data_IF_897384144762
#
_entry.id   IF_897384144762
#
_cell.length_a   1.000
_cell.length_b   1.000
_cell.length_c   1.000
_cell.angle_alpha   90.00
_cell.angle_beta   90.00
_cell.angle_gamma   90.00
#
_symmetry.space_group_name_H-M   'P 1'
#
loop_
_entity.id
_entity.type
_entity.pdbx_description
1 polymer ?
#
# COMPACT_ATOMS: atom_id res chain seq x y z
N UNK A 1 35.45 -72.17 -0.58
CA UNK A 1 34.78 -72.74 -1.16
C UNK A 1 33.87 -74.04 -0.17
N UNK A 2 32.31 -73.92 -0.48
CA UNK A 2 31.30 -74.55 0.51
C UNK A 2 31.04 -74.47 1.43
N UNK A 3 29.75 -73.64 1.09
CA UNK A 3 28.01 -74.36 1.98
C UNK A 3 28.26 -75.15 2.24
N UNK A 4 27.35 -75.63 3.83
CA UNK A 4 26.15 -76.26 4.25
C UNK A 4 26.04 -75.80 5.44
N UNK A 5 24.06 -75.48 5.80
CA UNK A 5 23.31 -75.55 7.11
C UNK A 5 23.18 -76.78 7.45
N UNK A 6 22.79 -77.79 8.41
CA UNK A 6 21.41 -76.89 9.54
C UNK A 6 21.14 -76.98 10.98
N UNK A 7 20.29 -76.55 11.57
CA UNK A 7 19.52 -76.68 12.52
C UNK A 7 19.41 -77.64 13.24
N UNK A 8 19.26 -78.14 15.00
CA UNK A 8 17.91 -77.57 15.06
C UNK A 8 18.23 -76.96 16.83
N UNK A 9 16.67 -76.86 17.56
CA UNK A 9 16.38 -76.48 18.26
C UNK A 9 15.53 -77.14 19.67
N UNK A 10 16.31 -76.61 20.78
CA UNK A 10 14.82 -77.55 21.96
C UNK A 10 14.68 -76.29 22.97
N UNK A 11 13.23 -76.34 23.32
CA UNK A 11 12.69 -75.59 24.75
C UNK A 11 12.77 -76.02 25.64
N UNK A 12 12.34 -75.66 27.30
CA UNK A 12 11.55 -75.41 27.61
C UNK A 12 11.14 -74.63 29.06
N UNK A 13 10.29 -74.03 29.69
CA UNK A 13 10.06 -73.77 30.72
C UNK A 13 10.73 -72.24 31.40
N UNK A 14 9.94 -71.47 32.09
CA UNK A 14 8.53 -71.39 32.79
C UNK A 14 7.88 -69.75 32.63
N UNK A 15 6.47 -69.39 32.85
CA UNK A 15 5.80 -68.26 33.56
C UNK A 15 5.44 -67.25 33.07
N UNK A 16 4.19 -66.50 32.34
CA UNK A 16 3.16 -66.37 32.88
C UNK A 16 3.60 -64.96 33.15
N UNK A 17 2.27 -64.14 33.16
CA UNK A 17 1.25 -63.73 32.03
C UNK A 17 1.26 -62.37 31.77
N UNK A 18 0.41 -61.51 30.80
CA UNK A 18 -0.47 -60.38 30.56
C UNK A 18 -1.71 -59.89 31.83
N UNK A 19 -1.46 -58.72 31.82
CA UNK A 19 -2.68 -58.25 31.74
C UNK A 19 -3.15 -56.89 31.16
N UNK A 20 -4.44 -56.41 30.27
CA UNK A 20 -4.79 -55.22 30.38
C UNK A 20 -6.10 -54.88 30.92
N UNK A 21 -6.35 -53.47 31.28
CA UNK A 21 -7.36 -52.73 31.26
C UNK A 21 -8.36 -52.99 32.49
N UNK A 22 -8.55 -51.60 33.03
CA UNK A 22 -9.94 -50.55 33.18
C UNK A 22 -10.47 -50.33 34.57
N UNK A 23 -11.05 -49.15 34.16
CA UNK A 23 -11.90 -48.92 35.08
C UNK A 23 -11.53 -48.64 37.27
N UNK A 24 -11.86 -47.80 38.01
CA UNK A 24 -12.83 -46.40 38.10
C UNK A 24 -11.70 -45.43 38.91
N UNK A 25 -12.50 -43.85 38.90
CA UNK A 25 -13.81 -43.59 40.11
C UNK A 25 -14.25 -42.07 39.57
N UNK A 26 -15.65 -42.07 39.69
CA UNK A 26 -16.76 -41.03 40.43
C UNK A 26 -16.66 -40.10 39.74
N UNK A 27 -17.65 -39.21 39.60
CA UNK A 27 -17.86 -38.09 40.08
C UNK A 27 -19.38 -37.84 39.69
N UNK A 28 -20.09 -37.14 40.77
CA UNK A 28 -21.78 -37.14 40.47
C UNK A 28 -22.37 -36.67 39.82
N UNK A 29 -23.92 -37.16 39.67
CA UNK A 29 -25.19 -36.93 39.26
C UNK A 29 -25.69 -35.97 39.89
N UNK A 30 -26.22 -35.23 38.76
CA UNK A 30 -28.04 -34.43 39.03
C UNK A 30 -28.69 -34.62 37.75
N UNK A 31 -29.89 -35.39 37.92
CA UNK A 31 -30.96 -35.48 36.99
C UNK A 31 -32.13 -34.50 36.33
N UNK A 32 -32.62 -34.43 35.55
CA UNK A 32 -33.11 -34.59 34.66
C UNK A 32 -34.65 -33.47 34.42
N UNK A 33 -35.34 -33.39 33.41
CA UNK A 33 -35.77 -33.29 32.49
C UNK A 33 -36.32 -32.99 31.40
N UNK A 34 -36.26 -33.47 29.78
CA UNK A 34 -36.51 -32.84 28.70
C UNK A 34 -37.48 -31.73 28.33
N UNK A 35 -37.09 -31.06 27.45
CA UNK A 35 -38.12 -30.93 26.73
C UNK A 35 -37.63 -30.37 24.96
N UNK A 36 -38.27 -30.59 23.85
CA UNK A 36 -38.46 -31.14 22.35
C UNK A 36 -38.92 -29.29 21.48
N UNK A 37 -38.26 -29.60 20.55
CA UNK A 37 -38.60 -28.83 18.98
C UNK A 37 -38.65 -27.45 19.47
N UNK A 38 -37.54 -26.75 18.61
CA UNK A 38 -38.12 -26.08 17.14
C UNK A 38 -36.92 -25.78 16.94
N UNK A 39 -36.44 -26.31 15.32
CA UNK A 39 -35.66 -25.89 14.15
C UNK A 39 -35.76 -24.67 13.91
N UNK A 40 -35.89 -23.52 14.32
CA UNK A 40 -35.59 -21.78 13.75
C UNK A 40 -34.82 -21.52 12.24
N UNK A 41 -35.22 -21.89 11.11
CA UNK A 41 -34.25 -21.36 9.88
C UNK A 41 -33.97 -19.88 9.89
N UNK A 42 -32.58 -19.63 10.07
CA UNK A 42 -32.28 -18.11 10.05
C UNK A 42 -32.37 -17.70 8.22
N UNK A 43 -33.07 -16.89 8.48
CA UNK A 43 -33.24 -15.91 6.91
C UNK A 43 -32.00 -15.09 7.20
N UNK A 44 -31.35 -14.65 6.17
CA UNK A 44 -30.19 -14.16 5.68
C UNK A 44 -30.86 -12.64 5.16
N UNK A 45 -31.03 -11.69 6.00
CA UNK A 45 -30.74 -10.41 5.87
C UNK A 45 -29.47 -9.95 5.26
N UNK A 46 -29.65 -9.68 4.20
CA UNK A 46 -28.73 -8.86 3.09
C UNK A 46 -28.87 -7.28 3.69
N UNK A 47 -28.01 -6.68 4.30
CA UNK A 47 -27.71 -5.14 4.07
C UNK A 47 -27.72 -4.21 3.32
N UNK A 48 -28.66 -4.20 2.19
CA UNK A 48 -28.39 -3.00 1.62
C UNK A 48 -28.48 -1.52 2.53
N UNK A 49 -26.92 -0.70 1.42
CA UNK A 49 -27.06 0.71 2.07
C UNK A 49 -27.94 1.51 0.95
N UNK A 50 -28.85 2.10 1.63
CA UNK A 50 -29.56 2.85 0.75
C UNK A 50 -29.36 4.34 1.12
N UNK A 51 -28.77 4.69 -0.36
CA UNK A 51 -28.74 6.21 -0.33
C UNK A 51 -29.95 6.90 -0.63
N UNK A 52 -30.32 7.97 0.13
CA UNK A 52 -31.51 8.61 -0.01
C UNK A 52 -31.19 9.67 -0.47
N UNK A 53 -31.80 10.53 -2.09
CA UNK A 53 -32.05 11.54 -2.40
C UNK A 53 -32.94 12.98 -2.29
N UNK A 54 -32.44 13.84 -1.74
CA UNK A 54 -33.15 14.97 -1.44
C UNK A 54 -33.93 15.18 -2.98
N UNK A 55 -35.48 15.43 -2.69
CA UNK A 55 -35.93 16.43 -4.21
C UNK A 55 -36.54 17.90 -3.65
N UNK A 56 -36.16 18.64 -4.69
CA UNK A 56 -36.23 19.95 -4.49
C UNK A 56 -37.71 20.69 -5.25
N UNK A 57 -39.07 21.19 -4.52
CA UNK A 57 -40.57 21.07 -5.70
C UNK A 57 -40.12 22.67 -6.53
N UNK A 58 -40.10 22.32 -7.73
CA UNK A 58 -40.58 23.54 -8.39
C UNK A 58 -41.77 23.20 -9.14
N UNK A 59 -42.82 24.02 -9.13
CA UNK A 59 -44.23 23.34 -10.34
C UNK A 59 -44.15 24.66 -11.38
N UNK A 60 -44.73 23.89 -12.10
CA UNK A 60 -45.66 25.63 -13.03
C UNK A 60 -46.09 24.68 -15.30
N UNK A 61 -47.21 24.98 -15.32
CA UNK A 61 -47.60 24.73 -16.92
C UNK A 61 -47.21 24.25 -17.97
N UNK A 62 -48.27 23.64 -17.85
CA UNK A 62 -48.22 22.95 -19.96
C UNK A 62 -49.41 23.30 -20.24
N UNK A 63 -49.10 23.24 -21.26
CA UNK A 63 -50.37 24.20 -22.45
C UNK A 63 -49.94 25.06 -22.62
N UNK A 64 -49.07 25.17 -24.22
CA UNK A 64 -49.14 26.24 -25.50
C UNK A 64 -48.00 25.68 -26.21
N UNK A 65 -47.03 24.69 -26.25
CA UNK A 65 -45.95 24.34 -26.70
C UNK A 65 -46.39 23.11 -27.62
N UNK A 66 -47.08 22.38 -27.64
CA UNK A 66 -47.46 21.25 -28.62
C UNK A 66 -47.27 21.35 -29.68
N UNK A 67 -47.74 22.46 -30.54
CA UNK A 67 -47.99 23.05 -32.14
C UNK A 67 -46.41 22.82 -32.80
N UNK A 68 -45.59 23.93 -32.53
CA UNK A 68 -44.36 24.22 -32.97
C UNK A 68 -43.30 22.93 -32.85
N UNK A 69 -43.45 21.93 -31.64
CA UNK A 69 -42.53 20.99 -31.55
C UNK A 69 -43.01 19.86 -32.54
N UNK A 70 -43.43 19.81 -33.00
CA UNK A 70 -44.15 18.67 -34.57
C UNK A 70 -43.27 18.95 -35.83
N UNK A 71 -43.23 20.07 -36.20
CA UNK A 71 -42.73 20.58 -37.44
C UNK A 71 -41.31 20.89 -37.14
N UNK A 72 -40.79 21.01 -35.83
CA UNK A 72 -39.09 21.44 -35.97
C UNK A 72 -38.65 19.92 -35.38
N UNK A 73 -39.39 18.57 -35.49
CA UNK A 73 -38.69 17.52 -35.08
C UNK A 73 -39.00 16.62 -36.32
N UNK A 74 -39.48 16.65 -37.34
CA UNK A 74 -39.57 16.00 -38.58
C UNK A 74 -38.67 16.84 -39.84
N UNK A 75 -38.31 17.99 -39.34
CA UNK A 75 -37.06 18.85 -40.20
C UNK A 75 -36.02 17.93 -39.73
N UNK A 76 -36.16 17.89 -38.54
CA UNK A 76 -34.18 17.49 -37.94
C UNK A 76 -34.51 15.79 -38.10
N UNK A 77 -35.19 15.04 -38.32
CA UNK A 77 -35.26 13.73 -38.55
C UNK A 77 -34.56 13.64 -39.87
N UNK A 78 -35.30 14.25 -40.94
CA UNK A 78 -34.66 14.53 -42.39
C UNK A 78 -33.53 14.67 -42.89
N UNK A 79 -33.03 15.41 -42.01
CA UNK A 79 -31.16 15.91 -41.88
C UNK A 79 -30.39 15.47 -41.17
N UNK A 80 -30.49 14.40 -40.41
CA UNK A 80 -30.21 13.09 -39.87
C UNK A 80 -29.83 11.92 -40.47
N UNK A 81 -31.24 11.64 -40.84
CA UNK A 81 -31.01 10.65 -42.34
C UNK A 81 -30.04 10.78 -43.34
N UNK A 82 -30.10 12.15 -44.31
CA UNK A 82 -29.54 12.60 -45.10
C UNK A 82 -27.79 12.42 -44.99
N UNK A 83 -27.67 12.77 -44.35
CA UNK A 83 -26.08 12.62 -42.77
C UNK A 83 -25.23 11.65 -42.91
N UNK A 84 -26.42 10.89 -42.19
CA UNK A 84 -26.29 9.02 -42.66
C UNK A 84 -25.84 8.27 -43.35
N UNK A 85 -26.83 8.83 -44.38
CA UNK A 85 -26.38 8.13 -45.95
C UNK A 85 -25.19 8.59 -46.74
N UNK A 86 -25.02 9.85 -45.98
CA UNK A 86 -23.88 10.21 -47.16
C UNK A 86 -22.06 9.54 -46.20
N UNK A 87 -22.67 9.58 -45.00
CA UNK A 87 -21.06 8.65 -44.22
C UNK A 87 -20.92 7.25 -44.91
N UNK A 88 -22.10 6.66 -44.68
CA UNK A 88 -22.27 5.63 -45.09
C UNK A 88 -22.05 4.99 -46.57
N UNK A 89 -21.71 5.61 -47.63
CA UNK A 89 -21.34 6.10 -48.78
C UNK A 89 -19.74 6.03 -49.00
N UNK A 90 -18.97 6.56 -47.68
CA UNK A 90 -17.91 6.91 -47.86
C UNK A 90 -17.22 5.72 -47.52
N UNK A 91 -17.78 4.69 -46.66
CA UNK A 91 -17.15 3.69 -46.00
C UNK A 91 -17.41 2.40 -47.21
N UNK A 92 -17.58 2.40 -48.22
CA UNK A 92 -17.78 1.29 -49.16
C UNK A 92 -16.93 1.07 -50.54
N UNK A 93 -15.85 2.18 -50.21
CA UNK A 93 -15.03 2.12 -51.25
C UNK A 93 -13.75 1.75 -51.41
N UNK A 94 -13.37 0.84 -50.21
CA UNK A 94 -12.00 -0.01 -50.09
C UNK A 94 -11.97 -1.12 -49.14
N UNK A 95 -12.35 -2.06 -48.97
CA UNK A 95 -11.64 -3.60 -48.65
C UNK A 95 -11.35 -4.63 -49.83
N UNK A 96 -10.62 -4.75 -49.83
CA UNK A 96 -10.20 -6.35 -50.39
C UNK A 96 -9.27 -7.14 -49.42
N UNK A 97 -9.77 -8.50 -49.05
CA UNK A 97 -9.45 -9.32 -48.10
C UNK A 97 -8.54 -10.21 -48.05
N UNK A 98 -7.67 -10.55 -47.36
CA UNK A 98 -7.09 -12.37 -47.29
C UNK A 98 -6.51 -12.53 -46.26
N UNK A 99 -7.95 -13.10 -45.49
CA UNK A 99 -7.37 -14.08 -44.40
C UNK A 99 -6.71 -14.98 -43.45
N UNK A 100 -6.48 -15.68 -42.80
CA UNK A 100 -7.17 -15.14 -41.11
C UNK A 100 -5.93 -15.53 -40.07
N UNK A 101 -6.28 -16.11 -38.98
CA UNK A 101 -6.08 -16.61 -37.66
C UNK A 101 -5.83 -15.99 -36.36
N UNK A 102 -6.25 -15.99 -34.87
CA UNK A 102 -5.76 -15.82 -33.91
C UNK A 102 -6.41 -14.82 -32.92
N UNK A 103 -6.98 -15.41 -31.77
CA UNK A 103 -7.78 -14.82 -30.49
C UNK A 103 -6.99 -13.88 -29.96
N UNK A 104 -7.69 -12.91 -29.09
CA UNK A 104 -7.32 -11.64 -28.23
C UNK A 104 -6.92 -12.75 -26.79
N UNK A 105 -5.09 -12.93 -27.25
CA UNK A 105 -4.85 -12.80 -25.33
C UNK A 105 -4.42 -11.41 -24.88
N UNK A 106 -4.40 -11.02 -23.47
CA UNK A 106 -4.11 -9.94 -22.90
C UNK A 106 -3.03 -9.14 -23.25
N UNK A 107 -2.46 -8.75 -24.63
CA UNK A 107 -1.06 -7.69 -25.07
C UNK A 107 -2.25 -7.07 -25.99
N UNK A 108 -2.19 -5.36 -25.52
CA UNK A 108 -3.32 -4.28 -26.40
C UNK A 108 -2.86 -4.60 -27.91
N UNK A 109 -3.87 -3.93 -28.52
CA UNK A 109 -3.88 -3.66 -30.37
C UNK A 109 -3.18 -2.90 -30.92
N UNK A 110 -2.48 -3.62 -32.21
CA UNK A 110 -1.33 -2.81 -32.76
C UNK A 110 -1.98 -1.89 -33.77
N UNK A 111 -0.95 -0.91 -33.66
CA UNK A 111 -0.75 0.37 -34.64
C UNK A 111 -1.80 0.56 -35.45
N UNK A 112 -2.17 -0.04 -36.36
CA UNK A 112 -2.97 -0.23 -37.47
C UNK A 112 -4.26 -0.40 -37.69
N UNK A 113 -4.94 -0.75 -36.26
CA UNK A 113 -6.92 -0.87 -36.10
C UNK A 113 -7.04 0.39 -35.80
N UNK A 114 -7.23 1.52 -36.50
CA UNK A 114 -7.42 2.99 -35.48
C UNK A 114 -9.03 3.07 -35.75
N UNK A 115 -9.44 2.44 -37.05
CA UNK A 115 -10.94 3.60 -37.39
C UNK A 115 -12.48 2.84 -36.80
N UNK A 116 -12.18 1.44 -36.68
CA UNK A 116 -13.60 1.16 -35.81
C UNK A 116 -13.70 1.02 -34.36
N UNK A 117 -12.39 1.23 -34.15
CA UNK A 117 -12.68 0.86 -32.39
C UNK A 117 -12.94 2.44 -31.47
N UNK A 118 -13.07 3.73 -32.48
CA UNK A 118 -13.11 5.15 -31.90
C UNK A 118 -13.78 5.16 -31.12
N UNK A 119 -15.23 4.73 -31.52
CA UNK A 119 -16.38 5.42 -31.07
C UNK A 119 -16.95 4.52 -29.79
N UNK A 120 -16.54 3.35 -29.63
CA UNK A 120 -17.04 2.62 -28.52
C UNK A 120 -15.59 2.94 -26.95
N UNK A 121 -14.56 3.49 -27.28
CA UNK A 121 -13.23 3.94 -26.50
C UNK A 121 -13.08 4.90 -26.18
N UNK A 122 -14.22 5.98 -26.59
CA UNK A 122 -13.94 7.30 -25.78
C UNK A 122 -14.27 6.87 -24.44
N UNK A 123 -15.61 6.16 -23.51
CA UNK A 123 -16.34 5.94 -22.28
C UNK A 123 -14.98 5.50 -21.41
N UNK A 124 -14.10 4.37 -22.01
CA UNK A 124 -13.14 4.16 -20.97
C UNK A 124 -11.99 4.65 -20.80
N UNK A 125 -11.87 5.84 -21.71
CA UNK A 125 -10.75 6.47 -22.04
C UNK A 125 -10.83 7.94 -21.42
N UNK A 126 -11.80 8.26 -20.93
CA UNK A 126 -12.14 9.72 -20.86
C UNK A 126 -11.46 10.15 -19.13
N UNK A 127 -10.10 10.76 -19.77
CA UNK A 127 -9.49 11.60 -17.97
C UNK A 127 -10.70 11.80 -16.91
N UNK A 128 -11.62 12.79 -17.44
CA UNK A 128 -12.37 13.43 -17.19
C UNK A 128 -13.20 12.48 -15.92
N UNK A 129 -13.57 11.48 -16.00
CA UNK A 129 -13.92 10.12 -15.09
C UNK A 129 -12.83 10.12 -13.63
N UNK A 130 -13.09 10.96 -12.90
CA UNK A 130 -12.41 11.01 -11.37
C UNK A 130 -13.26 9.84 -10.36
N UNK A 131 -13.02 8.75 -9.88
CA UNK A 131 -13.26 7.99 -8.63
C UNK A 131 -12.18 7.57 -7.56
N UNK A 132 -13.08 7.18 -6.75
CA UNK A 132 -12.10 6.94 -5.42
C UNK A 132 -11.27 5.48 -6.09
N UNK A 133 -9.84 5.75 -6.86
CA UNK A 133 -8.95 5.06 -7.22
C UNK A 133 -8.06 4.34 -5.99
N UNK A 134 -8.33 4.97 -5.17
CA UNK A 134 -7.43 5.06 -3.56
C UNK A 134 -7.91 4.20 -2.91
N UNK A 135 -7.30 3.52 -1.98
CA UNK A 135 -7.66 2.91 -0.50
C UNK A 135 -7.45 3.67 0.33
N UNK A 136 -8.62 4.40 1.66
CA UNK A 136 -8.22 5.07 2.57
C UNK A 136 -7.00 5.30 2.90
N UNK A 137 -6.81 6.40 3.23
CA UNK A 137 -5.78 7.35 3.45
C UNK A 137 -5.96 8.63 4.30
N UNK A 138 -4.87 8.52 5.25
CA UNK A 138 -5.15 9.76 6.44
C UNK A 138 -5.24 11.12 5.32
N UNK A 139 -6.08 12.07 5.93
CA UNK A 139 -6.02 13.56 5.74
C UNK A 139 -5.22 14.83 7.17
N UNK A 140 -3.98 15.18 6.74
CA UNK A 140 -3.38 15.76 8.02
C UNK A 140 -3.84 16.95 8.25
N UNK A 141 -3.92 17.82 9.60
CA UNK A 141 -4.31 19.13 9.59
C UNK A 141 -2.58 19.58 9.67
N UNK A 142 -2.25 20.63 9.70
CA UNK A 142 -1.24 21.43 9.74
C UNK A 142 -0.55 21.08 10.93
N UNK A 143 -1.03 21.38 12.22
CA UNK A 143 -0.51 20.97 13.27
C UNK A 143 0.13 19.47 13.58
N UNK A 144 -0.62 18.77 12.84
CA UNK A 144 -0.44 16.93 12.80
C UNK A 144 1.02 16.96 12.10
N UNK A 145 0.99 17.37 10.75
CA UNK A 145 2.15 18.13 10.15
C UNK A 145 3.58 18.42 10.70
N UNK A 146 3.05 19.22 11.61
CA UNK A 146 4.44 19.60 12.24
C UNK A 146 4.55 18.97 13.67
N UNK A 147 3.86 18.15 13.57
CA UNK A 147 4.26 17.94 15.31
C UNK A 147 4.95 16.32 15.44
N UNK A 148 5.49 15.56 13.92
CA UNK A 148 6.28 14.53 13.60
C UNK A 148 7.85 14.85 13.73
N UNK A 149 7.86 14.11 14.63
CA UNK A 149 9.22 14.43 15.06
C UNK A 149 10.27 12.79 14.33
N UNK A 150 11.60 13.20 14.57
CA UNK A 150 12.46 12.30 14.19
C UNK A 150 12.66 11.35 15.59
N UNK A 151 12.11 10.05 15.51
CA UNK A 151 11.95 9.65 16.84
C UNK A 151 12.72 7.99 16.49
N UNK A 152 13.85 7.50 17.64
CA UNK A 152 14.30 6.00 17.71
C UNK A 152 14.27 4.94 18.43
N UNK A 153 13.70 3.81 17.77
CA UNK A 153 13.35 2.91 18.83
C UNK A 153 15.10 2.56 18.98
N UNK A 154 14.87 2.08 20.69
CA UNK A 154 16.01 1.04 21.49
C UNK A 154 16.20 -0.21 20.67
N UNK A 155 17.29 -0.44 20.12
CA UNK A 155 17.41 -1.95 19.65
C UNK A 155 17.69 -2.89 20.47
N UNK A 156 16.60 -3.76 21.25
CA UNK A 156 16.66 -4.43 22.68
C UNK A 156 17.28 -5.82 22.19
N UNK A 157 16.32 -6.56 21.49
CA UNK A 157 17.06 -7.97 21.17
C UNK A 157 17.82 -8.36 19.95
N UNK A 158 18.87 -9.61 19.79
CA UNK A 158 19.59 -9.56 18.69
C UNK A 158 19.11 -9.69 17.26
N UNK A 159 17.78 -9.57 17.10
CA UNK A 159 17.04 -9.68 15.80
C UNK A 159 16.65 -7.81 16.09
N UNK A 160 16.63 -7.38 16.56
CA UNK A 160 16.41 -5.89 16.34
C UNK A 160 17.89 -5.32 16.46
N UNK A 161 19.02 -5.77 16.91
CA UNK A 161 20.21 -5.37 16.12
C UNK A 161 20.84 -5.72 14.67
N UNK A 162 20.47 -6.70 14.21
CA UNK A 162 20.48 -7.42 12.81
C UNK A 162 19.57 -6.07 11.89
N UNK A 163 18.53 -6.38 12.14
CA UNK A 163 17.79 -5.90 11.18
C UNK A 163 18.48 -3.85 11.44
N UNK A 164 19.10 -3.28 12.66
CA UNK A 164 19.13 -2.03 12.59
C UNK A 164 20.43 -1.75 11.73
N UNK A 165 21.19 -3.16 12.04
CA UNK A 165 22.15 -3.21 10.90
C UNK A 165 22.58 -3.71 9.47
N UNK A 166 21.43 -4.18 9.46
CA UNK A 166 21.28 -4.56 8.04
C UNK A 166 20.61 -2.76 7.36
N UNK A 167 20.06 -2.07 8.12
CA UNK A 167 19.92 -0.97 8.00
C UNK A 167 20.79 0.14 7.06
N UNK A 168 21.70 0.25 8.12
CA UNK A 168 22.27 1.19 8.51
C UNK A 168 23.68 0.65 7.33
N UNK A 169 23.55 -0.75 7.10
CA UNK A 169 24.44 -1.35 6.07
C UNK A 169 23.83 -0.57 4.81
N UNK A 170 22.98 -1.31 4.53
CA UNK A 170 22.08 -0.59 3.28
C UNK A 170 22.11 0.41 2.58
N UNK A 171 22.28 1.89 3.99
CA UNK A 171 22.09 3.37 3.84
C UNK A 171 23.10 3.66 3.36
N UNK A 172 24.55 2.76 4.05
CA UNK A 172 25.35 3.33 3.93
C UNK A 172 26.11 3.02 2.40
N UNK A 173 25.58 1.79 1.89
CA UNK A 173 25.73 0.88 0.65
C UNK A 173 24.95 2.00 -0.53
N UNK A 174 23.61 2.21 -0.14
CA UNK A 174 22.83 3.22 -1.10
C UNK A 174 23.47 4.65 -1.87
N UNK A 175 24.20 5.05 -0.24
CA UNK A 175 25.13 6.29 -0.05
C UNK A 175 26.42 6.31 -0.80
N UNK A 176 26.86 5.04 -1.02
CA UNK A 176 28.31 5.02 -1.33
C UNK A 176 27.92 4.43 -3.10
N UNK A 177 27.10 3.86 -2.93
CA UNK A 177 27.05 3.58 -4.74
C UNK A 177 26.56 4.68 -5.64
N UNK A 178 25.83 5.55 -5.23
CA UNK A 178 25.24 6.42 -5.89
C UNK A 178 25.66 8.01 -5.63
N UNK A 179 26.75 7.94 -4.66
CA UNK A 179 27.47 9.14 -4.51
C UNK A 179 26.54 10.18 -3.73
N UNK A 180 25.37 9.44 -3.31
CA UNK A 180 24.94 10.38 -2.28
C UNK A 180 25.20 10.18 -0.83
N UNK A 181 26.52 10.63 -0.60
CA UNK A 181 27.09 10.94 1.11
C UNK A 181 25.81 11.86 1.79
N UNK A 182 25.02 11.50 2.55
CA UNK A 182 24.11 12.30 3.24
C UNK A 182 25.00 12.77 4.38
N UNK A 183 26.10 12.36 4.62
CA UNK A 183 27.30 12.99 5.20
C UNK A 183 28.15 14.19 4.32
N UNK A 184 27.24 15.15 4.37
CA UNK A 184 28.02 16.42 3.19
C UNK A 184 28.92 16.21 3.66
N UNK A 185 30.10 17.16 2.98
CA UNK A 185 31.30 17.73 3.98
C UNK A 185 30.80 19.34 4.82
N UNK A 186 31.00 19.05 5.57
CA UNK A 186 30.73 20.21 6.80
C UNK A 186 30.99 21.44 5.91
N UNK A 187 29.70 21.97 5.72
CA UNK A 187 29.67 23.67 5.56
C UNK A 187 30.94 24.24 5.88
N UNK A 188 31.95 24.73 5.48
CA UNK A 188 33.40 25.40 5.87
C UNK A 188 32.48 27.05 6.77
N UNK A 189 32.87 26.50 7.61
CA UNK A 189 32.44 28.02 8.82
C UNK A 189 33.71 29.04 8.64
N UNK A 190 35.15 28.64 8.21
CA UNK A 190 35.99 29.85 8.70
C UNK A 190 36.01 30.08 6.27
N UNK A 191 35.82 31.39 6.83
CA UNK A 191 36.03 32.06 4.89
C UNK A 191 35.09 33.38 5.00
N UNK A 192 34.55 33.85 3.63
CA UNK A 192 33.34 34.44 3.20
C UNK A 192 32.25 33.31 2.99
N UNK A 193 30.95 33.79 3.30
CA UNK A 193 30.06 33.00 3.00
C UNK A 193 30.10 32.30 1.46
N UNK A 194 29.54 30.86 1.35
CA UNK A 194 29.11 30.44 0.01
C UNK A 194 28.38 30.42 -0.92
N UNK A 195 28.27 30.92 -1.67
CA UNK A 195 27.10 31.12 -2.57
C UNK A 195 26.54 29.50 -2.65
N UNK A 196 24.99 29.25 -3.26
CA UNK A 196 24.48 28.07 -3.10
C UNK A 196 24.95 26.89 -4.28
N UNK A 197 25.14 28.08 -5.64
CA UNK A 197 25.64 27.15 -6.26
C UNK A 197 27.49 26.26 -5.80
N UNK A 198 28.42 27.29 -5.24
CA UNK A 198 29.15 26.80 -4.91
C UNK A 198 29.23 25.72 -3.33
N UNK A 199 27.91 26.09 -2.43
CA UNK A 199 27.46 24.62 -1.96
C UNK A 199 27.89 23.15 -2.87
N UNK A 200 26.85 23.64 -3.78
CA UNK A 200 26.15 22.48 -4.64
C UNK A 200 27.33 21.51 -5.33
N UNK A 201 28.36 22.45 -5.78
CA UNK A 201 29.62 21.90 -6.63
C UNK A 201 30.45 21.63 -5.05
N UNK A 202 30.62 21.92 -4.15
CA UNK A 202 31.64 21.39 -2.89
C UNK A 202 31.11 20.50 -2.47
N UNK A 203 29.63 19.96 -2.60
CA UNK A 203 28.75 18.58 -2.40
C UNK A 203 28.61 18.67 -0.76
N UNK A 204 28.39 19.70 -0.65
CA UNK A 204 28.02 20.62 1.14
C UNK A 204 26.53 20.34 0.77
N UNK A 205 25.60 20.42 -0.42
CA UNK A 205 24.26 20.69 -0.17
C UNK A 205 23.66 19.58 -1.38
N UNK A 206 22.90 18.95 -1.55
CA UNK A 206 21.76 18.42 -2.76
C UNK A 206 21.26 19.49 -3.41
N UNK A 207 21.37 19.24 -4.71
CA UNK A 207 20.15 19.69 -5.67
C UNK A 207 19.13 18.81 -5.54
N UNK A 208 18.13 20.09 -6.03
CA UNK A 208 17.21 19.07 -6.58
C UNK A 208 16.77 17.77 -6.96
N UNK A 209 17.42 17.21 -8.23
CA UNK A 209 17.67 16.46 -9.35
C UNK A 209 18.44 15.25 -8.14
N UNK A 210 19.06 15.14 -7.30
CA UNK A 210 19.73 14.65 -6.21
C UNK A 210 18.81 14.20 -5.45
N UNK A 211 17.97 14.98 -4.43
CA UNK A 211 16.71 14.50 -3.95
C UNK A 211 16.13 13.57 -4.64
N UNK A 212 15.21 14.10 -5.82
CA UNK A 212 14.36 13.79 -6.26
C UNK A 212 14.83 12.03 -6.92
N UNK A 213 16.09 11.86 -7.61
CA UNK A 213 16.72 10.81 -8.08
C UNK A 213 16.36 9.85 -6.88
N UNK A 214 16.85 10.22 -5.32
CA UNK A 214 17.03 9.49 -4.09
C UNK A 214 15.41 8.92 -3.75
N UNK A 215 14.90 10.05 -3.78
CA UNK A 215 13.18 9.90 -3.30
C UNK A 215 12.48 8.86 -4.44
N UNK A 216 12.74 8.81 -5.69
CA UNK A 216 12.30 7.90 -6.73
C UNK A 216 12.77 6.32 -6.87
N UNK A 217 14.30 6.27 -6.63
CA UNK A 217 14.50 5.33 -6.06
C UNK A 217 14.29 4.22 -4.21
N UNK A 218 14.20 4.86 -3.73
CA UNK A 218 13.95 4.82 -2.41
C UNK A 218 12.56 4.07 -2.35
N UNK A 219 11.28 4.78 -2.59
CA UNK A 219 9.82 5.09 -2.73
C UNK A 219 9.60 4.30 -3.78
N UNK A 220 10.17 3.47 -4.88
CA UNK A 220 10.46 2.35 -5.44
C UNK A 220 10.38 1.05 -5.08
N UNK A 221 11.20 1.31 -4.05
CA UNK A 221 11.50 -0.22 -2.92
C UNK A 221 10.72 -0.01 -1.52
N UNK A 222 10.34 0.72 -1.31
CA UNK A 222 9.40 1.07 0.28
C UNK A 222 8.04 0.66 -0.12
N UNK A 223 7.45 0.38 -1.55
CA UNK A 223 6.25 -0.04 -1.49
C UNK A 223 6.22 -1.65 -1.62
N UNK A 224 7.45 -2.29 -1.63
CA UNK A 224 7.34 -4.05 -1.24
C UNK A 224 7.34 -4.72 0.00
N UNK A 225 7.59 -4.47 0.85
CA UNK A 225 7.28 -4.92 2.40
C UNK A 225 5.82 -5.12 2.97
N UNK A 226 5.06 -4.04 2.87
CA UNK A 226 3.68 -4.09 2.95
C UNK A 226 2.74 -5.00 2.21
N UNK A 227 3.13 -4.86 0.37
CA UNK A 227 2.75 -5.86 -0.28
C UNK A 227 3.13 -7.29 -0.28
N UNK A 228 4.30 -8.20 0.36
CA UNK A 228 4.95 -8.99 0.69
C UNK A 228 4.22 -9.33 1.89
N UNK A 229 3.98 -9.01 2.87
CA UNK A 229 3.22 -9.27 3.86
C UNK A 229 1.98 -9.39 3.87
N UNK A 230 1.20 -8.38 3.82
CA UNK A 230 -0.36 -8.70 2.74
C UNK A 230 -0.39 -9.48 2.26
N UNK A 231 0.21 -9.76 0.96
CA UNK A 231 -0.03 -11.21 0.39
C UNK A 231 0.20 -12.56 1.28
N UNK A 232 1.27 -12.37 1.88
CA UNK A 232 1.70 -13.59 2.75
C UNK A 232 0.90 -14.32 3.68
N UNK A 233 0.37 -13.13 4.23
CA UNK A 233 -1.12 -12.63 5.49
C UNK A 233 -2.20 -13.46 4.83
N UNK A 234 -2.20 -12.84 3.87
CA UNK A 234 -4.07 -13.19 2.49
C UNK A 234 -4.14 -14.54 2.40
N UNK A 235 -2.84 -15.20 2.03
CA UNK A 235 -2.60 -16.44 1.68
C UNK A 235 -2.67 -17.61 2.54
N UNK A 236 -2.81 -16.54 3.81
CA UNK A 236 -2.54 -17.81 5.09
C UNK A 236 -3.79 -17.60 5.71
N UNK A 237 -4.60 -16.02 5.45
CA UNK A 237 -6.42 -16.46 5.79
C UNK A 237 -6.78 -17.36 5.07
N UNK A 238 -6.71 -17.32 3.93
CA UNK A 238 -7.06 -18.48 2.85
C UNK A 238 -6.34 -20.01 2.61
N UNK A 239 -5.40 -20.26 3.50
CA UNK A 239 -4.95 -22.00 3.14
C UNK A 239 -5.17 -22.36 5.01
N UNK A 240 -5.46 -21.35 5.81
CA UNK A 240 -6.35 -21.78 7.27
C UNK A 240 -7.54 -21.34 7.36
N UNK A 241 -8.28 -20.80 6.08
CA UNK A 241 -9.92 -20.84 6.46
C UNK A 241 -9.84 -20.02 8.19
N UNK A 242 -9.19 -19.09 8.23
CA UNK A 242 -8.93 -17.99 9.56
C UNK A 242 -9.39 -16.78 8.86
N UNK A 243 -9.70 -15.96 9.99
CA UNK A 243 -9.71 -14.52 10.24
C UNK A 243 -8.71 -14.23 10.08
N UNK A 244 -7.64 -12.74 9.31
CA UNK A 244 -6.61 -12.18 9.61
C UNK A 244 -6.47 -11.46 10.70
N UNK A 245 -7.13 -11.18 11.14
CA UNK A 245 -7.72 -9.54 12.12
C UNK A 245 -6.96 -8.32 12.02
N UNK A 246 -7.23 -7.89 10.90
CA UNK A 246 -6.97 -6.24 10.36
C UNK A 246 -5.99 -6.05 10.30
N UNK A 247 -5.14 -6.99 9.86
CA UNK A 247 -3.72 -6.98 9.57
C UNK A 247 -3.46 -6.53 8.10
N UNK A 248 -3.95 -7.55 6.69
CA UNK A 248 -4.05 -7.21 5.68
C UNK A 248 -4.50 -6.04 5.20
N UNK A 249 -5.34 -5.09 5.32
CA UNK A 249 -5.87 -4.25 5.02
C UNK A 249 -4.70 -3.33 5.08
N UNK A 250 -4.24 -3.09 6.36
CA UNK A 250 -3.68 -1.84 6.18
C UNK A 250 -2.14 -2.21 5.82
N UNK A 251 -1.88 -3.18 5.78
CA UNK A 251 -0.46 -3.81 5.11
C UNK A 251 -0.41 -3.14 3.31
N UNK A 252 -1.73 -3.55 2.95
CA UNK A 252 -1.80 -3.44 1.34
C UNK A 252 -2.10 -1.57 1.45
N UNK A 253 -2.82 -0.60 2.31
CA UNK A 253 -2.60 0.59 2.41
C UNK A 253 -0.96 0.94 2.49
N UNK A 254 -0.43 0.64 3.34
CA UNK A 254 0.86 0.96 3.30
C UNK A 254 1.23 0.89 1.80
N UNK A 255 1.48 0.05 1.44
CA UNK A 255 1.99 -0.54 0.57
C UNK A 255 1.29 0.54 -0.72
N UNK A 256 0.29 0.42 -0.85
CA UNK A 256 -0.34 1.69 -1.47
C UNK A 256 0.26 2.90 -1.66
N UNK A 257 0.52 3.47 -0.23
CA UNK A 257 0.65 4.48 -0.03
C UNK A 257 2.15 5.27 -0.27
N UNK A 258 2.95 4.17 -0.09
CA UNK A 258 4.23 4.09 -0.35
C UNK A 258 4.32 4.45 -2.21
N UNK A 259 3.68 4.08 -2.89
CA UNK A 259 3.62 4.11 -4.51
C UNK A 259 2.90 5.25 -4.86
N UNK A 260 1.78 6.38 -4.11
CA UNK A 260 1.60 7.33 -4.26
C UNK A 260 2.98 8.23 -3.95
N UNK A 261 3.70 7.48 -2.84
CA UNK A 261 4.99 8.94 -3.21
C UNK A 261 5.85 8.95 -4.23
N UNK A 262 6.13 7.76 -4.65
CA UNK A 262 7.04 7.47 -6.24
C UNK A 262 6.15 8.31 -7.30
N UNK A 263 4.72 7.79 -7.23
CA UNK A 263 3.79 8.66 -8.48
C UNK A 263 4.12 9.97 -8.33
N UNK A 264 3.87 10.84 -7.09
CA UNK A 264 4.33 12.34 -6.97
C UNK A 264 5.10 12.44 -7.39
N UNK A 265 6.66 11.95 -7.03
CA UNK A 265 8.08 12.18 -7.65
C UNK A 265 7.77 12.19 -8.81
N UNK A 266 7.08 11.09 -9.87
CA UNK A 266 7.46 10.47 -10.88
C UNK A 266 6.70 12.01 -12.05
N UNK A 267 5.89 12.41 -11.35
CA UNK A 267 5.42 13.93 -12.14
C UNK A 267 6.50 14.88 -12.48
N UNK A 268 7.35 15.24 -11.53
CA UNK A 268 8.57 15.71 -11.71
C UNK A 268 9.31 15.73 -12.36
N UNK A 269 9.94 14.40 -12.60
CA UNK A 269 10.80 13.74 -13.45
C UNK A 269 10.73 12.24 -14.16
N UNK A 270 11.02 12.24 -15.47
CA UNK A 270 10.57 11.22 -15.79
C UNK A 270 12.43 10.11 -15.64
N UNK A 271 12.31 8.80 -15.26
CA UNK A 271 13.64 8.35 -15.00
C UNK A 271 13.97 7.65 -16.02
N UNK A 272 15.42 7.94 -16.59
CA UNK A 272 16.33 7.17 -17.74
C UNK A 272 15.73 5.47 -17.28
N UNK A 273 15.84 5.16 -18.89
CA UNK A 273 16.02 3.32 -19.00
C UNK A 273 16.72 2.68 -17.62
N UNK A 274 18.33 3.42 -18.15
CA UNK A 274 19.37 2.93 -17.13
C UNK A 274 18.90 2.66 -15.49
N UNK A 275 18.26 3.97 -15.00
CA UNK A 275 17.45 3.94 -13.75
C UNK A 275 16.46 3.07 -13.34
N UNK A 276 15.46 2.87 -14.92
CA UNK A 276 14.12 1.91 -14.46
C UNK A 276 14.90 0.76 -14.24
N UNK A 277 16.37 0.04 -14.94
CA UNK A 277 16.57 -1.35 -15.14
C UNK A 277 17.72 -1.27 -13.60
N UNK A 278 17.95 -0.64 -13.04
CA UNK A 278 18.24 -0.37 -11.84
C UNK A 278 17.14 -0.76 -10.62
N UNK A 279 16.06 0.18 -11.02
CA UNK A 279 14.83 -0.04 -9.95
C UNK A 279 14.49 -2.08 -10.57
N UNK A 280 14.30 -1.81 -11.32
CA UNK A 280 14.00 -3.51 -11.69
C UNK A 280 14.57 -4.30 -11.04
N UNK A 281 16.05 -4.37 -10.88
CA UNK A 281 16.95 -5.12 -10.66
C UNK A 281 16.95 -5.66 -9.15
N UNK A 282 17.05 -4.28 -7.97
CA UNK A 282 16.73 -3.57 -6.70
C UNK A 282 15.51 -4.74 -6.69
N UNK A 283 14.45 -4.98 -6.83
CA UNK A 283 13.09 -4.88 -6.74
C UNK A 283 13.11 -6.82 -6.54
N UNK A 284 13.89 -7.13 -7.97
CA UNK A 284 13.97 -8.34 -7.93
C UNK A 284 15.04 -9.16 -7.00
N UNK A 285 15.95 -8.57 -6.33
CA UNK A 285 16.48 -9.17 -5.12
C UNK A 285 16.05 -8.60 -4.15
N UNK A 286 15.26 -7.61 -3.86
CA UNK A 286 14.94 -6.77 -2.18
C UNK A 286 13.51 -7.90 -2.44
N UNK A 287 12.45 -7.68 -2.59
CA UNK A 287 11.33 -8.39 -3.18
C UNK A 287 11.55 -10.24 -2.32
N UNK A 288 12.71 -10.81 -3.32
CA UNK A 288 13.23 -12.21 -2.88
C UNK A 288 13.52 -12.60 -1.88
N UNK A 289 14.45 -11.66 -0.88
CA UNK A 289 15.05 -11.20 0.30
C UNK A 289 14.01 -11.41 1.42
N UNK A 290 13.32 -9.98 1.05
CA UNK A 290 11.91 -9.90 2.10
C UNK A 290 10.88 -11.21 1.87
N UNK A 291 10.83 -11.17 1.42
CA UNK A 291 9.61 -12.62 0.92
C UNK A 291 10.17 -13.62 2.04
N UNK A 292 11.44 -14.16 1.33
CA UNK A 292 12.01 -15.23 2.85
C UNK A 292 12.37 -14.88 3.79
N UNK A 293 12.72 -13.51 4.54
CA UNK A 293 12.59 -12.94 5.50
C UNK A 293 11.28 -12.84 6.62
N UNK A 294 10.05 -12.71 5.82
CA UNK A 294 8.99 -12.81 6.29
C UNK A 294 8.37 -13.91 6.89
N UNK A 295 8.49 -14.99 5.88
CA UNK A 295 8.17 -16.22 6.04
C UNK A 295 9.11 -17.19 7.24
N UNK A 296 10.26 -16.49 7.45
CA UNK A 296 11.14 -16.83 8.67
C UNK A 296 10.87 -16.38 9.86
N UNK A 297 10.73 -15.12 9.58
CA UNK A 297 10.38 -14.25 10.78
C UNK A 297 9.81 -12.79 10.69
N UNK A 298 8.34 -12.74 10.50
CA UNK A 298 7.45 -11.85 10.56
C UNK A 298 7.91 -10.62 11.28
N UNK A 299 7.79 -11.00 12.29
CA UNK A 299 8.28 -9.97 13.60
C UNK A 299 9.86 -9.01 13.54
N UNK A 300 11.14 -9.49 12.85
CA UNK A 300 12.22 -9.59 12.49
C UNK A 300 11.90 -8.79 10.86
N UNK A 301 11.13 -8.79 10.14
CA UNK A 301 10.61 -7.79 8.98
C UNK A 301 9.93 -6.93 9.01
N UNK A 302 9.01 -6.88 9.93
CA UNK A 302 8.51 -5.77 10.39
C UNK A 302 9.80 -4.46 11.33
N UNK A 303 10.19 -5.16 12.00
CA UNK A 303 11.14 -4.30 12.76
C UNK A 303 12.07 -4.19 11.84
N UNK A 304 12.53 -4.50 10.74
CA UNK A 304 13.59 -4.38 9.61
C UNK A 304 12.81 -2.56 8.96
N UNK A 305 11.50 -3.28 8.56
CA UNK A 305 10.71 -1.63 7.98
C UNK A 305 10.79 -0.83 8.87
N UNK A 306 10.09 -0.86 9.82
CA UNK A 306 10.07 0.58 11.36
C UNK A 306 10.99 0.58 11.17
N UNK A 307 12.87 0.44 11.19
CA UNK A 307 13.82 1.30 10.62
C UNK A 307 14.27 1.70 9.71
N UNK A 308 13.67 0.79 8.80
CA UNK A 308 13.80 2.24 7.37
C UNK A 308 13.28 3.32 7.60
N UNK A 309 12.06 2.81 8.19
CA UNK A 309 10.85 4.21 8.25
C UNK A 309 11.46 5.27 8.98
N UNK A 310 12.31 4.78 10.18
CA UNK A 310 13.33 5.73 11.14
C UNK A 310 13.95 6.90 10.33
N UNK A 311 14.32 6.38 9.04
CA UNK A 311 15.71 6.91 8.52
C UNK A 311 14.79 7.59 7.64
N UNK A 312 13.52 6.90 6.69
CA UNK A 312 12.80 8.01 5.67
C UNK A 312 12.73 9.19 6.55
N UNK A 313 12.10 9.10 7.73
CA UNK A 313 11.44 10.49 8.37
C UNK A 313 12.78 11.12 8.97
N UNK A 314 13.87 10.84 9.57
CA UNK A 314 15.34 11.82 8.99
C UNK A 314 15.04 12.38 7.85
N UNK A 315 15.42 11.93 6.57
CA UNK A 315 15.41 12.14 5.37
C UNK A 315 14.17 13.50 4.78
N UNK A 316 13.67 12.68 5.03
CA UNK A 316 12.43 14.16 4.87
C UNK A 316 12.13 15.36 5.83
N UNK A 317 12.70 15.08 7.12
CA UNK A 317 12.81 16.22 7.75
C UNK A 317 14.00 16.83 7.61
N UNK A 318 15.15 16.82 7.16
CA UNK A 318 16.08 17.23 6.40
C UNK A 318 16.00 17.80 5.32
N UNK A 319 15.36 17.25 4.22
CA UNK A 319 14.94 17.88 2.89
C UNK A 319 14.30 19.23 3.50
N UNK A 320 13.17 19.39 4.35
CA UNK A 320 12.24 20.21 5.05
C UNK A 320 13.54 21.46 5.40
N UNK A 321 14.52 20.77 6.40
CA UNK A 321 15.36 21.92 7.13
C UNK A 321 16.52 22.82 5.66
N UNK A 322 16.49 21.87 4.60
CA UNK A 322 17.35 22.24 3.38
C UNK A 322 16.53 23.23 2.81
N UNK A 323 15.28 23.43 2.46
CA UNK A 323 14.12 24.13 2.32
C UNK A 323 14.22 25.65 3.02
N UNK A 324 13.69 24.93 4.28
CA UNK A 324 13.69 26.30 5.37
C UNK A 324 15.03 27.14 5.47
N UNK A 325 16.00 26.53 5.33
CA UNK A 325 17.64 27.16 5.00
C UNK A 325 17.80 28.19 3.69
N UNK A 326 16.69 27.87 2.60
CA UNK A 326 17.16 28.49 1.84
C UNK A 326 17.86 27.44 0.58
N UNK A 327 18.67 26.81 0.37
CA UNK A 327 19.38 25.72 0.01
C UNK A 327 18.88 24.29 -0.77
N UNK A 328 17.23 24.64 -0.75
CA UNK A 328 16.19 23.63 -1.40
C UNK A 328 15.15 24.69 -2.06
N UNK A 329 15.75 26.10 -2.66
CA UNK A 329 14.72 27.08 -2.60
C UNK A 329 13.65 26.46 -3.97
N UNK A 330 14.29 25.48 -4.99
CA UNK A 330 13.54 25.11 -6.19
C UNK A 330 12.16 24.49 -5.50
N UNK A 331 12.53 23.16 -5.00
CA UNK A 331 11.23 22.55 -4.03
C UNK A 331 10.67 23.69 -3.20
N UNK A 332 10.57 24.67 -2.88
CA UNK A 332 9.99 25.82 -1.73
C UNK A 332 9.02 26.69 -2.48
N UNK A 333 9.37 26.59 -3.64
CA UNK A 333 8.46 27.66 -4.88
C UNK A 333 7.98 27.03 -5.79
N UNK A 334 8.18 25.08 -5.97
CA UNK A 334 7.31 24.94 -6.57
C UNK A 334 5.90 24.46 -6.10
N UNK A 335 4.67 24.08 -6.98
CA UNK A 335 3.61 24.42 -6.56
C UNK A 335 3.34 22.75 -6.71
N UNK A 336 2.43 21.95 -5.70
CA UNK A 336 2.31 21.04 -5.37
C UNK A 336 1.59 19.71 -6.22
N UNK A 337 2.27 18.91 -7.16
CA UNK A 337 1.80 18.03 -7.89
C UNK A 337 0.05 17.77 -7.75
N UNK A 338 -0.59 17.90 -9.01
CA UNK A 338 -2.49 17.38 -8.48
C UNK A 338 -2.65 16.30 -8.56
N UNK A 339 -1.54 15.59 -8.41
CA UNK A 339 -1.33 13.79 -7.98
C UNK A 339 -1.94 14.25 -6.15
N UNK A 340 -0.62 14.88 -6.01
CA UNK A 340 -0.46 15.43 -4.15
C UNK A 340 -1.52 15.57 -3.95
N UNK A 341 -2.00 17.00 -4.15
CA UNK A 341 -3.00 17.66 -3.63
C UNK A 341 -4.56 16.74 -3.95
N UNK A 342 -4.71 16.34 -4.48
CA UNK A 342 -5.85 15.08 -4.76
C UNK A 342 -5.52 14.05 -3.92
N UNK A 343 -4.84 13.29 -3.74
CA UNK A 343 -4.14 12.52 -2.81
C UNK A 343 -3.91 13.18 -1.16
N UNK A 344 -3.74 14.03 -0.81
CA UNK A 344 -3.48 14.63 0.74
C UNK A 344 -4.46 15.42 0.77
N UNK A 345 -5.46 15.53 -0.08
CA UNK A 345 -6.54 16.65 0.10
C UNK A 345 -6.11 18.50 0.34
N UNK A 346 -4.76 18.65 -0.28
CA UNK A 346 -3.93 19.72 0.04
C UNK A 346 -4.73 20.88 -0.34
N UNK A 347 -4.34 22.23 0.09
CA UNK A 347 -5.74 23.25 0.06
C UNK A 347 -4.88 23.83 -1.69
N UNK A 348 -5.75 24.68 -2.42
CA UNK A 348 -4.95 25.57 -3.69
C UNK A 348 -3.69 26.57 -3.30
N UNK A 349 -2.90 26.22 -3.87
CA UNK A 349 -1.73 27.23 -4.01
C UNK A 349 -0.38 26.31 -2.93
N UNK A 350 -0.80 24.82 -2.49
CA UNK A 350 0.00 24.30 -1.99
C UNK A 350 1.09 24.10 -2.48
N UNK A 351 2.31 23.96 -1.43
CA UNK A 351 3.50 23.58 -2.73
C UNK A 351 4.30 22.85 -2.46
N UNK A 352 5.39 22.07 -3.12
CA UNK A 352 6.36 20.72 -2.56
C UNK A 352 6.32 20.46 -1.25
N UNK A 353 6.93 21.61 -0.81
CA UNK A 353 7.12 21.92 1.13
C UNK A 353 6.38 21.04 1.98
N UNK A 354 4.60 21.33 1.34
CA UNK A 354 3.61 20.49 1.88
C UNK A 354 2.99 19.43 1.66
N UNK A 355 4.21 19.08 0.38
CA UNK A 355 3.66 17.72 -0.12
C UNK A 355 4.64 16.80 0.66
N UNK A 356 6.88 17.11 0.81
CA UNK A 356 7.45 16.21 1.81
C UNK A 356 6.85 16.12 2.91
N UNK A 357 5.69 17.10 3.66
CA UNK A 357 5.26 17.42 5.21
C UNK A 357 4.75 16.37 5.35
N UNK A 358 3.85 15.90 4.38
CA UNK A 358 2.90 15.15 4.23
C UNK A 358 3.49 13.91 4.09
N UNK A 359 3.86 13.07 2.85
CA UNK A 359 5.07 12.43 2.96
C UNK A 359 5.80 12.01 4.37
N UNK A 360 6.19 12.81 4.95
CA UNK A 360 7.43 12.67 6.04
C UNK A 360 5.85 11.79 7.51
N UNK A 361 4.64 12.40 7.11
CA UNK A 361 3.79 12.11 8.08
C UNK A 361 3.76 10.63 7.74
N UNK A 362 3.24 10.34 6.83
CA UNK A 362 3.23 8.79 5.99
C UNK A 362 4.31 8.26 7.24
N UNK A 363 5.71 8.24 6.28
CA UNK A 363 6.43 6.99 6.94
C UNK A 363 6.68 7.09 8.44
N UNK A 364 6.14 7.96 9.12
CA UNK A 364 6.03 8.25 10.96
C UNK A 364 4.86 7.44 10.93
N UNK A 365 3.86 7.10 10.60
CA UNK A 365 2.47 6.26 10.52
C UNK A 365 3.08 4.70 10.05
N UNK A 366 3.84 4.75 8.85
CA UNK A 366 4.50 3.41 8.67
C UNK A 366 5.12 2.60 9.88
N UNK A 367 6.53 4.04 9.91
CA UNK A 367 7.51 3.79 11.52
C UNK A 367 6.59 3.14 12.62
N UNK A 368 5.66 3.83 12.99
CA UNK A 368 4.70 3.35 14.12
C UNK A 368 3.99 1.96 14.26
N UNK A 369 3.84 1.79 12.96
CA UNK A 369 3.11 0.45 12.71
C UNK A 369 3.29 -0.57 12.98
N UNK A 370 4.75 -0.54 11.54
CA UNK A 370 5.56 -1.43 11.81
C UNK A 370 6.45 -1.98 13.17
N UNK A 371 6.91 -1.10 13.99
CA UNK A 371 7.61 -1.26 15.22
C UNK A 371 6.20 -1.70 16.06
N UNK A 372 4.81 -1.33 16.18
CA UNK A 372 3.78 -2.05 16.81
C UNK A 372 3.34 -3.33 16.27
N UNK A 373 4.04 -3.85 15.29
CA UNK A 373 3.65 -5.40 14.88
C UNK A 373 4.50 -6.05 14.90
N UNK A 374 5.84 -5.49 15.07
CA UNK A 374 6.84 -6.27 15.17
C UNK A 374 6.96 -6.87 16.80
N UNK A 375 5.94 -6.36 17.81
CA UNK A 375 5.57 -6.53 19.25
C UNK A 375 5.08 -7.25 19.45
N UNK A 376 4.00 -7.51 18.53
CA UNK A 376 2.98 -8.32 18.75
C UNK A 376 3.08 -9.79 18.51
N UNK A 377 2.06 -10.97 19.14
CA UNK A 377 1.83 -12.49 18.40
C UNK A 377 1.31 -12.72 16.92
N UNK A 378 2.41 -12.36 16.41
CA UNK A 378 2.14 -12.78 14.89
C UNK A 378 0.81 -14.16 14.61
N UNK A 379 0.56 -14.65 15.64
CA UNK A 379 -0.54 -15.86 15.49
C UNK A 379 -1.54 -15.31 16.36
N UNK A 380 -1.52 -14.96 17.30
CA UNK A 380 -2.11 -15.02 18.26
C UNK A 380 -3.52 -13.45 18.37
N UNK A 381 -2.48 -12.05 18.21
CA UNK A 381 -2.94 -10.93 18.58
C UNK A 381 -3.56 -10.38 17.16
N UNK A 382 -4.64 -9.32 17.11
CA UNK A 382 -4.95 -8.75 16.31
C UNK A 382 -4.55 -7.65 16.28
N UNK A 383 -4.75 -7.00 14.74
CA UNK A 383 -4.19 -5.52 14.56
C UNK A 383 -4.72 -4.57 15.47
N UNK A 384 -4.26 -3.53 16.18
CA UNK A 384 -4.46 -3.13 17.18
C UNK A 384 -5.56 -1.62 16.52
N UNK A 385 -4.90 -1.16 15.34
CA UNK A 385 -5.60 -0.23 14.41
C UNK A 385 -6.71 -0.95 13.46
N UNK A 386 -6.98 -1.88 13.47
CA UNK A 386 -8.49 -2.41 12.84
C UNK A 386 -9.51 -1.96 13.66
N UNK A 387 -9.73 -1.05 14.68
CA UNK A 387 -10.94 -0.37 15.67
C UNK A 387 -10.95 0.61 15.79
N UNK A 388 -9.83 1.05 16.02
CA UNK A 388 -9.21 2.73 15.88
C UNK A 388 -7.74 2.57 15.14
N UNK A 389 -7.76 4.21 14.34
CA UNK A 389 -6.76 4.98 13.99
C UNK A 389 -5.90 5.48 14.70
N UNK A 390 -4.70 5.25 15.51
CA UNK A 390 -4.02 6.09 16.59
C UNK A 390 -3.91 7.65 15.96
N UNK A 391 -4.14 8.92 16.97
CA UNK A 391 -4.15 10.04 15.94
C UNK A 391 -2.24 10.50 15.77
N UNK A 392 -2.52 11.09 14.64
CA UNK A 392 -1.34 11.41 13.76
C UNK A 392 0.01 12.30 14.82
N UNK A 393 -0.04 12.68 15.71
CA UNK A 393 0.58 12.99 16.99
C UNK A 393 1.46 11.94 17.30
N UNK A 394 0.32 11.14 17.57
CA UNK A 394 0.87 10.06 18.35
C UNK A 394 1.80 9.30 17.68
N UNK A 395 1.44 8.66 16.69
CA UNK A 395 2.16 8.04 15.46
C UNK A 395 3.74 9.29 15.14
N UNK A 396 3.42 10.40 14.77
CA UNK A 396 4.48 11.24 14.79
C UNK A 396 5.63 11.43 15.46
N UNK A 397 4.79 11.30 17.08
CA UNK A 397 5.98 11.67 18.17
C UNK A 397 6.36 10.26 19.14
N UNK A 398 5.75 9.47 19.12
CA UNK A 398 6.39 7.79 19.60
C UNK A 398 6.76 7.12 18.17
N UNK A 399 7.68 5.95 18.60
CA UNK A 399 8.52 4.83 17.51
C UNK A 399 7.26 3.90 17.40
N UNK A 400 6.77 3.33 18.16
CA UNK A 400 5.77 2.39 17.80
C UNK A 400 5.01 1.92 19.11
N UNK A 401 3.77 0.90 19.48
CA UNK A 401 3.56 0.15 20.56
C UNK A 401 4.42 -0.59 21.43
N UNK A 402 4.54 -1.26 22.44
CA UNK A 402 4.84 -2.40 23.25
C UNK A 402 3.56 -3.12 22.63
N UNK A 403 3.33 -4.58 23.08
CA UNK A 403 2.34 -5.61 23.28
C UNK A 403 1.56 -4.98 24.08
N UNK A 404 1.69 -4.80 25.30
CA UNK A 404 0.75 -4.07 26.52
C UNK A 404 0.18 -2.42 26.17
N UNK A 405 0.74 -1.75 25.25
CA UNK A 405 0.26 -0.49 24.78
C UNK A 405 -0.56 -0.60 24.06
N UNK A 406 -0.21 -1.53 23.14
CA UNK A 406 -1.27 -2.61 21.84
C UNK A 406 -2.37 -2.64 22.47
N UNK A 407 -2.72 -3.56 23.13
CA UNK A 407 -3.65 -3.84 23.94
C UNK A 407 -4.64 -2.98 25.05
N UNK A 408 -4.00 -2.24 25.32
CA UNK A 408 -4.60 -1.31 26.41
C UNK A 408 -4.83 -0.21 25.36
N UNK A 409 -4.40 0.44 24.05
CA UNK A 409 -5.38 1.27 23.11
C UNK A 409 -6.08 0.30 22.08
N UNK A 410 -6.70 -1.16 22.45
CA UNK A 410 -7.36 -1.41 21.85
C UNK A 410 -8.48 -1.57 22.97
N UNK A 411 -8.27 -1.98 24.35
CA UNK A 411 -9.21 -2.09 25.26
C UNK A 411 -9.99 -0.65 25.47
N UNK A 412 -9.20 0.61 25.51
CA UNK A 412 -9.74 2.24 25.10
C UNK A 412 -10.73 2.44 24.28
N UNK A 413 -10.06 2.10 22.86
CA UNK A 413 -11.20 1.87 21.67
C UNK A 413 -12.50 1.14 21.76
N UNK A 414 -12.09 0.13 22.29
CA UNK A 414 -13.88 -0.47 22.71
C UNK A 414 -14.78 0.12 23.78
N UNK A 415 -14.08 0.75 24.62
CA UNK A 415 -14.87 1.39 25.79
C UNK A 415 -15.07 3.20 25.21
N UNK A 416 -14.69 3.83 24.14
CA UNK A 416 -15.39 4.53 23.20
C UNK A 416 -16.37 4.35 22.38
N UNK A 417 -16.26 2.97 21.88
CA UNK A 417 -17.33 2.99 20.66
C UNK A 417 -18.44 2.38 20.98
N UNK A 418 -18.75 2.00 22.91
CA UNK A 418 -19.65 1.36 23.77
C UNK A 418 -20.51 2.38 24.48
#
# INVERSE_FOLDING_TARGET
MNTLRPLPTTFLRTGLRLRTRSTATSLSACRHPMSCTLARTMTTRSFTQTQTPIATIFSGRALHASAELGERVENSTALLERTKLQEEKKIEEGLDSSKPIGGKGSEGIHFKQTDSLLAAVHDLQDPSRTGPWTISHPVYTPEELRSVKVVRRATVTLSDKLAAGLVKLSRTCYDALTGYSFRHRPIPTSGPPLSLDQLRKGNHVMTPEQWLARCLFLESIAGVPGMVAGMLRHLRSLRLMRRDGGWINTLMAEAENERMHLLTFMTIKQPSIFFRAMILGAQGVFFNLFFLAYMVSPKSAHRFVGYLEEEACLTYTLCLEEMDKGRLPEWKEMPAPAIAMDYWRLPEGSTMQDVIYSIRADESAHRFVNHSYASLDQKKDFSPFALKEPSAVLKGTKPGFTREEAAEFVRQAHREAA
#
